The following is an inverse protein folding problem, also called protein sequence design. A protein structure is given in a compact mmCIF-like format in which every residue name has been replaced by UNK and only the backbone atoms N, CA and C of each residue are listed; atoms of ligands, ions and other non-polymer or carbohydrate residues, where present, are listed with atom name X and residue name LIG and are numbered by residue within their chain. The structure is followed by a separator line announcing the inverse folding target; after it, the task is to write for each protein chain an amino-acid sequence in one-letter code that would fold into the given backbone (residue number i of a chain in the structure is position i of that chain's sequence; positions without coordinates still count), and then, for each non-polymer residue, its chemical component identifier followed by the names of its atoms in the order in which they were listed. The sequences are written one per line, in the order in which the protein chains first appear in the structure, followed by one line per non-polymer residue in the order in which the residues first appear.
data_IF_858095740533
#
_entry.id   IF_858095740533
#
_cell.length_a   1.000
_cell.length_b   1.000
_cell.length_c   1.000
_cell.angle_alpha   90.00
_cell.angle_beta   90.00
_cell.angle_gamma   90.00
#
_symmetry.space_group_name_H-M   'P 1'
#
loop_
_entity.id
_entity.type
_entity.pdbx_description
1 polymer ?
#
# COMPACT_ATOMS: atom_id res chain seq x y z
N UNK A 1 -1.63 -16.27 54.21
CA UNK A 1 -1.60 -15.32 52.86
C UNK A 1 -0.54 -15.58 52.27
N UNK A 2 -1.08 -16.32 51.02
CA UNK A 2 -0.10 -16.70 49.70
C UNK A 2 -0.60 -15.22 48.30
N UNK A 3 0.45 -14.64 48.78
CA UNK A 3 -0.11 -13.32 47.17
C UNK A 3 0.13 -13.99 46.01
N UNK A 4 -0.43 -14.52 45.44
CA UNK A 4 -1.17 -14.99 43.98
C UNK A 4 -0.22 -13.87 43.19
N UNK A 5 0.69 -14.48 42.93
CA UNK A 5 1.46 -13.38 41.70
C UNK A 5 0.41 -13.65 40.27
N UNK A 6 -0.21 -12.03 40.16
CA UNK A 6 -0.84 -12.12 39.17
C UNK A 6 -0.10 -12.26 37.61
N UNK A 7 -0.25 -13.13 37.20
CA UNK A 7 0.21 -13.56 35.79
C UNK A 7 -0.29 -12.62 35.22
N UNK A 8 0.87 -11.59 34.26
CA UNK A 8 1.04 -10.83 33.52
C UNK A 8 0.86 -11.64 32.20
N UNK A 9 0.61 -11.33 30.95
CA UNK A 9 0.87 -11.05 29.69
C UNK A 9 1.54 -9.97 28.95
N UNK A 10 2.07 -10.10 28.11
CA UNK A 10 2.46 -9.05 27.00
C UNK A 10 1.48 -8.86 26.14
N UNK A 11 1.12 -7.76 25.78
CA UNK A 11 -0.20 -6.96 24.60
C UNK A 11 1.12 -6.68 23.80
N UNK A 12 0.55 -6.03 22.32
CA UNK A 12 0.88 -5.72 21.51
C UNK A 12 0.37 -4.83 20.80
N UNK A 13 0.59 -3.48 20.38
CA UNK A 13 -0.50 -2.58 19.68
C UNK A 13 0.55 -1.94 18.57
N UNK A 14 -0.28 -2.36 17.58
CA UNK A 14 0.35 -1.46 16.47
C UNK A 14 -0.61 -0.72 15.20
N UNK A 15 0.08 0.47 15.15
CA UNK A 15 -0.62 2.14 14.78
C UNK A 15 0.43 1.76 13.77
N UNK A 16 -0.70 1.87 12.48
CA UNK A 16 0.16 2.37 11.71
C UNK A 16 -0.35 3.85 11.17
N UNK A 17 0.81 4.98 10.26
CA UNK A 17 0.64 6.19 10.44
C UNK A 17 0.71 6.58 9.42
N UNK A 18 1.55 7.78 8.38
CA UNK A 18 1.71 8.07 7.49
C UNK A 18 2.22 6.78 6.33
N UNK A 19 1.71 7.23 4.73
CA UNK A 19 2.23 6.12 3.66
C UNK A 19 2.63 7.02 3.39
N UNK A 20 3.71 6.46 2.63
CA UNK A 20 5.14 7.13 1.28
C UNK A 20 4.36 6.26 0.33
N UNK A 21 4.58 6.61 -0.64
CA UNK A 21 4.60 6.07 -2.24
C UNK A 21 5.73 6.52 -2.76
N UNK A 22 6.71 5.76 -3.50
CA UNK A 22 7.88 6.35 -3.94
C UNK A 22 7.19 6.61 -5.75
N UNK A 23 8.17 6.64 -6.55
CA UNK A 23 8.35 6.55 -8.01
C UNK A 23 8.27 4.96 -8.50
N UNK A 24 7.83 4.82 -9.29
CA UNK A 24 8.03 3.20 -10.02
C UNK A 24 9.62 3.12 -10.04
N UNK A 25 10.06 2.03 -9.09
CA UNK A 25 11.93 0.69 -9.21
C UNK A 25 11.78 -0.14 -9.15
N UNK A 26 12.37 -0.69 -10.00
CA UNK A 26 13.15 -2.08 -10.13
C UNK A 26 14.33 -2.07 -9.23
N UNK A 27 14.23 -3.88 -8.56
CA UNK A 27 15.26 -4.11 -7.81
C UNK A 27 16.49 -5.27 -8.93
N UNK A 28 17.34 -5.12 -9.35
CA UNK A 28 17.93 -5.64 -9.89
C UNK A 28 18.76 -6.94 -8.86
N UNK A 29 19.39 -7.87 -10.35
CA UNK A 29 20.15 -8.89 -9.71
C UNK A 29 21.32 -8.66 -8.52
N UNK A 30 21.88 -7.72 -8.62
CA UNK A 30 22.92 -7.09 -7.92
C UNK A 30 22.16 -6.39 -6.17
N UNK A 31 20.73 -6.79 -6.56
CA UNK A 31 20.82 -5.66 -4.91
C UNK A 31 20.06 -3.92 -5.46
N UNK A 32 21.17 -3.80 -6.72
CA UNK A 32 20.87 -1.96 -7.04
C UNK A 32 19.03 -1.84 -7.18
N UNK A 33 18.55 -0.53 -7.01
CA UNK A 33 17.54 0.11 -7.17
C UNK A 33 17.69 0.89 -8.36
N UNK A 34 16.79 0.57 -9.12
CA UNK A 34 16.60 1.82 -10.39
C UNK A 34 15.33 2.39 -10.61
N UNK A 35 15.55 3.56 -11.28
CA UNK A 35 13.95 3.48 -11.72
C UNK A 35 13.48 2.83 -13.10
N UNK A 36 12.44 2.95 -12.84
CA UNK A 36 11.65 1.28 -13.52
C UNK A 36 10.90 2.69 -14.59
N UNK A 37 11.28 2.26 -16.08
CA UNK A 37 10.41 2.92 -17.02
C UNK A 37 9.24 1.90 -18.06
N UNK A 38 8.24 2.43 -18.29
CA UNK A 38 7.65 1.73 -18.74
C UNK A 38 7.78 0.96 -20.07
N UNK A 39 8.86 1.50 -20.69
CA UNK A 39 9.29 0.84 -22.43
C UNK A 39 9.88 -0.17 -21.57
N UNK A 40 10.49 0.14 -20.88
CA UNK A 40 11.83 -1.48 -20.04
C UNK A 40 10.54 -2.86 -19.19
N UNK A 41 9.66 -2.06 -18.64
CA UNK A 41 8.84 -2.84 -18.07
C UNK A 41 7.56 -3.93 -19.22
N UNK A 42 7.23 -3.51 -20.41
CA UNK A 42 7.23 -3.71 -21.68
C UNK A 42 7.83 -5.12 -21.75
N UNK A 43 9.08 -4.80 -22.25
CA UNK A 43 10.18 -5.72 -22.91
C UNK A 43 10.84 -6.52 -22.14
N UNK A 44 10.79 -6.73 -20.80
CA UNK A 44 11.63 -6.90 -19.76
C UNK A 44 10.14 -7.96 -19.08
N UNK A 45 9.05 -8.15 -19.60
CA UNK A 45 8.30 -8.80 -18.73
C UNK A 45 8.01 -8.80 -17.65
N UNK A 46 8.34 -7.39 -16.95
CA UNK A 46 8.13 -7.00 -15.19
C UNK A 46 6.60 -6.08 -14.97
N UNK A 47 6.76 -6.40 -13.90
CA UNK A 47 5.34 -5.25 -13.50
C UNK A 47 5.56 -3.73 -13.30
N UNK A 48 4.75 -2.72 -13.50
CA UNK A 48 5.37 -1.84 -13.64
C UNK A 48 5.09 -1.20 -12.13
N UNK A 49 5.30 -1.17 -11.09
CA UNK A 49 4.89 -0.61 -10.06
C UNK A 49 5.88 0.08 -8.83
N UNK A 50 5.24 0.56 -7.73
CA UNK A 50 6.33 1.80 -7.21
C UNK A 50 6.03 0.68 -5.73
N UNK A 51 7.16 1.10 -4.54
CA UNK A 51 7.07 0.62 -3.54
C UNK A 51 6.31 1.52 -2.47
N UNK A 52 5.85 0.79 -1.82
CA UNK A 52 4.68 1.18 -0.66
C UNK A 52 5.40 1.11 0.45
N UNK A 53 5.61 2.33 1.43
CA UNK A 53 6.10 2.39 2.66
C UNK A 53 4.98 3.00 3.71
N UNK A 54 5.24 2.68 5.47
CA UNK A 54 4.31 3.02 6.46
C UNK A 54 5.22 3.37 7.39
N UNK A 55 4.65 4.67 8.65
CA UNK A 55 5.30 4.43 9.46
C UNK A 55 4.80 3.46 10.41
N UNK A 56 5.34 2.80 11.17
CA UNK A 56 4.68 2.25 12.00
C UNK A 56 5.30 2.20 13.95
N UNK A 57 4.33 2.26 14.20
CA UNK A 57 4.23 2.75 15.88
C UNK A 57 3.98 1.06 16.79
N UNK A 58 4.92 0.79 17.53
CA UNK A 58 4.51 -0.16 18.33
C UNK A 58 4.45 -0.08 19.66
N UNK A 59 3.42 -0.49 20.03
CA UNK A 59 3.29 -0.14 21.32
C UNK A 59 3.04 -1.61 22.48
N UNK A 60 3.89 -1.38 23.34
CA UNK A 60 3.86 -2.88 24.28
C UNK A 60 3.19 -2.59 25.97
N UNK A 61 2.76 -3.20 26.13
CA UNK A 61 1.70 -3.20 27.55
C UNK A 61 1.79 -4.81 28.22
N UNK A 62 1.84 -4.62 29.71
CA UNK A 62 1.77 -5.70 30.26
C UNK A 62 0.67 -5.46 31.44
N UNK A 63 -0.33 -6.17 30.69
CA UNK A 63 -1.53 -6.62 30.71
C UNK A 63 -1.98 -7.95 31.57
N UNK A 64 -2.95 -8.14 32.83
CA UNK A 64 -3.03 -8.90 33.76
C UNK A 64 -4.17 -10.21 32.58
N UNK A 65 -3.27 -11.82 32.83
CA UNK A 65 -3.86 -12.13 31.96
C UNK A 65 -5.10 -12.53 31.82
N UNK A 66 -6.36 -12.68 31.62
CA UNK A 66 -7.46 -12.48 31.96
C UNK A 66 -8.26 -11.28 31.24
N UNK A 67 -7.40 -10.25 30.97
CA UNK A 67 -8.22 -9.26 30.70
C UNK A 67 -8.49 -9.47 28.99
N UNK A 68 -9.24 -9.34 28.60
CA UNK A 68 -9.63 -9.09 27.04
C UNK A 68 -9.17 -8.01 26.35
N UNK A 69 -8.21 -8.47 25.85
CA UNK A 69 -7.09 -6.75 24.96
C UNK A 69 -8.09 -6.45 23.16
N UNK A 70 -8.84 -7.55 23.24
CA UNK A 70 -9.98 -7.40 21.96
C UNK A 70 -11.08 -6.32 22.40
N UNK A 71 -11.43 -6.36 23.37
CA UNK A 71 -12.70 -5.39 23.72
C UNK A 71 -12.35 -4.10 24.12
N UNK A 72 -13.01 -2.93 23.21
CA UNK A 72 -12.52 -1.69 23.09
C UNK A 72 -12.58 -0.83 24.56
N UNK A 73 -13.61 -1.29 25.57
CA UNK A 73 -13.59 -0.95 26.44
C UNK A 73 -12.84 -0.77 27.66
N UNK A 74 -11.95 -2.03 27.66
CA UNK A 74 -10.58 -2.24 28.44
C UNK A 74 -9.43 -1.42 28.46
N UNK A 75 -9.22 -0.97 29.18
CA UNK A 75 -7.61 -0.06 29.04
C UNK A 75 -6.78 -0.90 29.57
N UNK A 76 -5.61 -0.47 28.46
CA UNK A 76 -4.74 -1.25 28.77
C UNK A 76 -3.31 -0.83 29.79
N UNK A 77 -3.98 0.15 29.80
CA UNK A 77 -2.83 1.57 30.99
C UNK A 77 -1.94 2.05 30.18
N UNK A 78 -1.40 2.71 30.45
CA UNK A 78 0.19 2.94 29.81
C UNK A 78 1.17 2.15 29.61
N UNK A 79 1.80 2.26 27.89
CA UNK A 79 2.39 1.32 27.62
C UNK A 79 3.98 1.60 28.23
N UNK A 80 4.49 0.35 28.55
CA UNK A 80 6.01 0.44 29.20
C UNK A 80 7.27 0.36 27.64
N UNK A 81 6.79 -0.34 26.91
CA UNK A 81 7.80 0.43 25.56
C UNK A 81 6.98 0.94 24.36
N UNK A 82 7.58 1.66 24.15
CA UNK A 82 7.24 2.10 22.19
C UNK A 82 8.09 2.38 20.99
N UNK A 83 8.29 1.87 20.26
CA UNK A 83 9.05 1.95 19.23
C UNK A 83 8.18 2.12 18.07
N UNK A 84 8.83 3.26 17.26
CA UNK A 84 8.97 4.02 16.15
C UNK A 84 9.48 2.98 14.95
N UNK A 85 8.81 2.25 13.95
CA UNK A 85 9.69 2.19 12.78
C UNK A 85 9.06 3.27 11.79
N UNK A 86 9.94 4.00 11.01
CA UNK A 86 9.43 4.98 10.47
C UNK A 86 9.99 4.07 8.68
N UNK A 87 8.60 5.04 7.51
CA UNK A 87 8.99 4.03 6.34
C UNK A 87 9.35 2.74 6.23
N UNK A 88 8.18 1.87 6.79
CA UNK A 88 8.32 0.51 6.94
C UNK A 88 7.95 0.41 5.34
N UNK A 89 8.57 -1.13 4.39
CA UNK A 89 8.23 -1.27 3.54
C UNK A 89 7.08 -2.69 3.55
N UNK A 90 5.71 -1.61 3.24
CA UNK A 90 4.87 -2.96 3.09
C UNK A 90 4.55 -3.64 1.63
N UNK A 91 5.37 -3.22 0.47
CA UNK A 91 5.42 -4.11 -0.79
C UNK A 91 5.33 -3.31 -1.86
N UNK A 92 4.95 -3.60 -2.94
CA UNK A 92 4.40 -2.80 -4.37
C UNK A 92 3.16 -2.54 -4.93
N UNK A 93 3.10 -1.69 -4.99
CA UNK A 93 1.53 -1.09 -5.71
C UNK A 93 1.79 -0.25 -7.05
N UNK A 94 1.35 -1.75 -8.26
CA UNK A 94 0.80 -0.96 -9.45
C UNK A 94 0.68 0.34 -9.95
N UNK A 95 1.34 0.91 -11.02
CA UNK A 95 1.20 2.69 -11.46
C UNK A 95 0.35 2.58 -12.72
N UNK A 96 -0.69 3.69 -12.78
CA UNK A 96 -1.07 3.55 -13.63
C UNK A 96 -0.39 4.35 -14.68
N UNK A 97 0.01 3.82 -16.46
CA UNK A 97 0.51 4.82 -17.05
C UNK A 97 -0.34 6.19 -17.09
N UNK A 98 0.41 7.10 -17.04
CA UNK A 98 0.44 8.75 -16.99
C UNK A 98 -0.44 8.91 -15.94
N UNK A 99 -0.73 8.45 -15.11
CA UNK A 99 -1.08 9.10 -13.36
C UNK A 99 0.41 10.06 -12.96
N UNK A 100 -0.83 10.56 -11.79
CA UNK A 100 0.00 11.39 -10.82
C UNK A 100 1.65 10.48 -10.36
N UNK A 101 1.41 9.85 -9.99
CA UNK A 101 2.43 9.05 -9.75
C UNK A 101 4.10 8.14 -10.60
N UNK A 102 3.01 8.14 -11.74
CA UNK A 102 3.97 7.77 -13.24
C UNK A 102 5.08 8.48 -13.23
N UNK A 103 6.63 7.37 -14.14
CA UNK A 103 7.45 8.82 -14.47
C UNK A 103 7.44 9.27 -15.25
N UNK A 104 6.00 9.29 -16.36
CA UNK A 104 6.00 10.20 -17.66
C UNK A 104 4.99 10.99 -17.23
N UNK A 105 4.44 11.54 -16.07
CA UNK A 105 3.46 12.63 -15.67
C UNK A 105 4.29 13.74 -16.01
N UNK A 106 5.30 14.01 -15.92
CA UNK A 106 5.64 15.48 -15.56
C UNK A 106 6.76 15.68 -17.06
N UNK A 107 6.10 14.68 -18.14
CA UNK A 107 6.75 14.57 -19.40
C UNK A 107 6.48 15.61 -20.49
N UNK A 108 7.95 16.31 -21.10
CA UNK A 108 7.06 16.73 -22.70
C UNK A 108 7.05 16.02 -23.42
N UNK A 109 6.50 16.41 -24.53
CA UNK A 109 6.67 15.60 -26.18
C UNK A 109 8.49 14.87 -26.58
N UNK A 110 9.38 16.00 -26.11
CA UNK A 110 10.69 15.79 -26.84
C UNK A 110 11.25 14.85 -25.70
N UNK A 111 11.05 15.16 -24.53
CA UNK A 111 11.24 13.84 -23.14
C UNK A 111 10.63 12.54 -23.67
N UNK A 112 9.14 12.68 -24.09
CA UNK A 112 8.69 10.85 -24.21
C UNK A 112 9.09 10.65 -25.20
N UNK A 113 9.04 11.32 -26.52
CA UNK A 113 10.51 10.69 -27.22
C UNK A 113 11.67 9.99 -27.56
N UNK A 114 12.70 10.41 -26.27
CA UNK A 114 13.64 10.02 -26.25
C UNK A 114 13.73 9.01 -25.58
N UNK A 115 12.39 8.90 -24.09
CA UNK A 115 12.44 7.68 -23.44
C UNK A 115 11.47 6.20 -24.26
N UNK A 116 11.06 6.61 -25.75
CA UNK A 116 10.73 5.77 -26.25
C UNK A 116 9.36 5.45 -25.85
N UNK A 117 8.45 6.51 -25.55
CA UNK A 117 6.74 6.67 -24.95
C UNK A 117 6.68 6.96 -26.74
N UNK A 118 5.19 6.56 -26.86
CA UNK A 118 4.20 7.40 -28.03
C UNK A 118 3.72 8.42 -27.58
N UNK A 119 3.94 9.63 -27.98
CA UNK A 119 3.53 10.72 -27.90
C UNK A 119 1.77 10.83 -27.92
N UNK A 120 1.47 10.14 -28.46
CA UNK A 120 0.06 9.85 -28.92
C UNK A 120 -0.48 8.90 -28.09
N UNK A 121 -0.06 8.41 -27.01
CA UNK A 121 -0.99 7.29 -25.82
C UNK A 121 -1.52 7.86 -24.89
N UNK A 122 -2.68 7.62 -24.83
CA UNK A 122 -3.31 7.99 -23.35
C UNK A 122 -3.34 7.71 -22.22
N UNK A 123 -2.39 6.56 -22.21
CA UNK A 123 -2.08 5.96 -20.68
C UNK A 123 -3.70 5.42 -20.10
N UNK A 124 -3.27 5.68 -18.95
CA UNK A 124 -4.67 4.90 -18.12
C UNK A 124 -4.69 3.33 -18.21
N UNK A 125 -3.97 2.95 -18.27
CA UNK A 125 -3.59 1.45 -18.11
C UNK A 125 -2.57 1.14 -17.06
N UNK A 126 -2.41 -0.27 -16.61
CA UNK A 126 -1.35 -0.60 -16.10
C UNK A 126 -0.47 -2.00 -16.69
N UNK A 127 0.89 -1.87 -16.59
CA UNK A 127 1.85 -3.01 -17.22
C UNK A 127 1.93 -3.62 -16.43
N UNK A 128 0.99 -5.17 -16.36
CA UNK A 128 1.74 -5.80 -15.60
C UNK A 128 2.17 -7.33 -16.06
N UNK A 129 3.39 -7.93 -16.13
CA UNK A 129 4.66 -8.99 -16.05
C UNK A 129 4.10 -8.45 -17.61
N UNK A 130 4.47 -7.05 -18.17
CA UNK A 130 4.98 -6.93 -19.62
C UNK A 130 3.82 -6.78 -20.45
N UNK A 131 2.87 -7.15 -20.40
CA UNK A 131 1.01 -6.72 -20.18
C UNK A 131 0.65 -6.05 -20.49
N UNK A 132 0.07 -5.18 -20.86
CA UNK A 132 -0.93 -4.05 -20.64
C UNK A 132 -2.63 -4.31 -20.20
N UNK A 133 -2.95 -3.83 -19.36
CA UNK A 133 -4.07 -4.49 -18.67
C UNK A 133 -5.10 -3.25 -18.32
N UNK A 134 -6.26 -3.17 -18.49
CA UNK A 134 -6.71 -2.09 -18.33
C UNK A 134 -8.09 -2.38 -17.20
N UNK A 135 -8.74 -1.79 -16.35
CA UNK A 135 -9.68 -1.98 -15.64
C UNK A 135 -10.98 -1.32 -16.43
N UNK A 136 -12.06 -2.28 -16.76
CA UNK A 136 -13.31 -1.37 -17.23
C UNK A 136 -14.09 -1.29 -15.74
N UNK A 137 -14.70 -0.12 -16.31
CA UNK A 137 -15.93 0.67 -15.24
C UNK A 137 -17.32 -0.75 -15.05
N UNK A 138 -17.30 -0.95 -13.93
CA UNK A 138 -18.58 -1.69 -13.54
C UNK A 138 -19.77 -0.97 -12.90
N UNK A 139 -20.70 -1.07 -13.55
CA UNK A 139 -22.35 -0.55 -13.30
C UNK A 139 -22.81 -1.50 -12.66
N UNK A 140 -23.61 -0.56 -11.18
CA UNK A 140 -23.98 -1.30 -10.02
C UNK A 140 -25.14 -0.42 -9.86
N UNK A 141 -26.18 -0.79 -9.10
CA UNK A 141 -26.99 0.23 -8.88
C UNK A 141 -26.40 1.00 -8.02
N UNK A 142 -27.10 1.87 -7.45
CA UNK A 142 -26.61 3.36 -6.33
C UNK A 142 -27.59 2.01 -5.00
N UNK A 143 -26.23 2.60 -4.08
CA UNK A 143 -26.02 2.08 -2.73
C UNK A 143 -27.31 3.61 -1.83
N UNK A 144 -27.47 3.06 -0.62
CA UNK A 144 -28.59 3.85 0.09
C UNK A 144 -29.20 4.60 -0.55
N UNK A 145 -30.15 3.38 -1.31
CA UNK A 145 -31.63 4.19 -1.89
C UNK A 145 -32.65 3.12 -1.54
N UNK A 146 -33.47 3.27 -1.39
CA UNK A 146 -34.75 2.66 -1.31
C UNK A 146 -35.42 2.25 -2.47
N UNK A 147 -35.12 0.75 -2.85
CA UNK A 147 -35.77 0.93 -4.28
C UNK A 147 -36.55 -0.27 -4.18
N UNK A 148 -38.15 0.04 -4.39
CA UNK A 148 -39.49 -0.62 -4.38
C UNK A 148 -39.90 -1.36 -6.02
N UNK A 149 -40.35 -2.49 -6.28
CA UNK A 149 -40.11 -2.69 -7.16
C UNK A 149 -41.58 -3.62 -6.94
N UNK A 150 -42.68 -4.17 -8.10
CA UNK A 150 -44.13 -4.95 -8.29
C UNK A 150 -43.12 -6.05 -8.50
N UNK A 151 -43.43 -7.22 -7.30
CA UNK A 151 -42.72 -8.53 -7.70
C UNK A 151 -44.15 -9.43 -8.72
N UNK A 152 -43.55 -9.75 -9.52
CA UNK A 152 -44.17 -10.89 -10.76
C UNK A 152 -44.56 -11.94 -9.92
#
# INVERSE_FOLDING_TARGET
EQQLERQTKICFEIHFGQVYLSKPTNVEKDGTVTNMFPHEARLRNLTYAAPLYVDVEQRQYQVPFEMNVQDPAEDLGEPFAIDHAKKEFLGYVPIMLRSLFCVLSDKDDADLSDLGECIYDQGGYFIINGSEKVIIAQERLSNNHVYAFQKK
#
